data_IF_658012803578
#
_entry.id   IF_658012803578
#
_cell.length_a   1.000
_cell.length_b   1.000
_cell.length_c   1.000
_cell.angle_alpha   90.00
_cell.angle_beta   90.00
_cell.angle_gamma   90.00
#
_symmetry.space_group_name_H-M   'P 1'
#
loop_
_entity.id
_entity.type
_entity.pdbx_description
1 polymer ?
#
# COMPACT_ATOMS: atom_id res chain seq x y z
N UNK A 1 -75.94 47.99 -20.78
CA UNK A 1 -74.36 47.42 -20.61
C UNK A 1 -74.18 48.15 -19.60
N UNK A 2 -73.45 48.16 -18.68
CA UNK A 2 -72.29 47.89 -17.99
C UNK A 2 -72.35 46.72 -17.15
N UNK A 3 -71.39 45.33 -17.12
CA UNK A 3 -71.43 44.57 -16.05
C UNK A 3 -70.22 44.30 -15.65
N UNK A 4 -68.71 44.68 -16.90
CA UNK A 4 -67.66 43.98 -16.61
C UNK A 4 -66.50 44.77 -15.59
N UNK A 5 -67.19 45.89 -14.97
CA UNK A 5 -66.17 46.26 -13.48
C UNK A 5 -65.89 45.38 -12.43
N UNK A 6 -67.13 44.57 -12.10
CA UNK A 6 -66.98 43.81 -10.93
C UNK A 6 -66.45 42.95 -10.55
N UNK A 7 -66.17 41.93 -11.94
CA UNK A 7 -65.63 40.48 -11.85
C UNK A 7 -64.27 40.68 -11.41
N UNK A 8 -63.34 42.02 -12.32
CA UNK A 8 -61.58 42.34 -12.08
C UNK A 8 -61.48 42.59 -10.45
N UNK A 9 -62.39 42.87 -9.76
CA UNK A 9 -62.34 43.23 -8.47
C UNK A 9 -62.15 42.26 -7.80
N UNK A 10 -62.96 41.66 -7.40
CA UNK A 10 -63.19 40.59 -7.07
C UNK A 10 -62.11 39.61 -7.38
N UNK A 11 -61.52 39.04 -8.99
CA UNK A 11 -60.38 38.84 -8.47
C UNK A 11 -59.07 39.11 -8.45
N UNK A 12 -59.06 40.29 -8.30
CA UNK A 12 -57.95 41.15 -7.68
C UNK A 12 -57.93 40.84 -6.22
N UNK A 13 -58.93 40.81 -5.63
CA UNK A 13 -59.26 40.58 -4.58
C UNK A 13 -58.72 39.20 -3.53
N UNK A 14 -59.36 38.35 -4.53
CA UNK A 14 -59.24 36.78 -4.18
C UNK A 14 -57.31 36.48 -4.47
N UNK A 15 -56.67 37.31 -5.09
CA UNK A 15 -55.43 37.30 -5.68
C UNK A 15 -54.61 38.33 -4.15
N UNK A 16 -55.37 38.85 -3.98
CA UNK A 16 -54.43 39.72 -2.56
C UNK A 16 -54.72 39.14 -1.40
N UNK A 17 -55.80 38.16 -1.43
CA UNK A 17 -56.44 37.05 -0.11
C UNK A 17 -55.05 35.60 -0.08
N UNK A 18 -55.09 35.48 -1.00
CA UNK A 18 -54.25 34.38 -1.78
C UNK A 18 -52.62 34.57 -1.35
N UNK A 19 -52.19 36.01 -1.00
CA UNK A 19 -50.57 36.72 -0.67
C UNK A 19 -50.87 36.54 0.54
N UNK A 20 -51.62 36.26 1.30
CA UNK A 20 -51.60 36.55 2.37
C UNK A 20 -51.37 35.22 3.64
N UNK A 21 -51.23 34.21 3.20
CA UNK A 21 -50.79 32.91 4.15
C UNK A 21 -49.09 33.19 4.10
N UNK A 22 -48.62 34.15 4.75
CA UNK A 22 -47.51 33.72 5.70
C UNK A 22 -47.91 32.59 6.35
N UNK A 23 -47.04 30.87 6.24
CA UNK A 23 -47.32 29.91 6.55
C UNK A 23 -46.33 30.56 7.75
N UNK A 24 -46.64 29.53 8.81
CA UNK A 24 -45.94 29.88 10.00
C UNK A 24 -45.01 30.30 10.33
N UNK A 25 -44.16 31.59 10.71
CA UNK A 25 -42.69 31.69 10.39
C UNK A 25 -42.14 30.58 11.23
N UNK A 26 -40.93 30.25 10.27
CA UNK A 26 -39.92 29.05 10.88
C UNK A 26 -39.82 29.47 12.20
N UNK A 27 -40.46 28.48 12.97
CA UNK A 27 -39.42 28.23 14.48
C UNK A 27 -38.12 28.45 14.23
N UNK A 28 -37.10 29.03 15.43
CA UNK A 28 -35.95 29.74 15.33
C UNK A 28 -35.41 28.25 15.43
N UNK A 29 -35.66 27.28 16.21
CA UNK A 29 -35.44 26.17 16.35
C UNK A 29 -35.02 25.14 14.72
N UNK A 30 -36.17 25.18 13.80
CA UNK A 30 -36.16 25.21 12.35
C UNK A 30 -34.56 25.49 11.73
N UNK A 31 -34.70 26.81 12.20
CA UNK A 31 -33.62 27.89 11.59
C UNK A 31 -32.05 27.26 12.05
N UNK A 32 -32.11 26.96 13.11
CA UNK A 32 -30.68 26.52 13.68
C UNK A 32 -30.55 25.23 13.45
N UNK A 33 -31.26 24.08 13.36
CA UNK A 33 -31.42 22.97 13.01
C UNK A 33 -30.88 23.01 10.97
N UNK A 34 -31.33 23.99 10.28
CA UNK A 34 -30.76 23.70 9.14
C UNK A 34 -29.50 24.69 8.49
N UNK A 35 -28.74 25.62 9.99
CA UNK A 35 -27.42 26.05 9.91
C UNK A 35 -26.52 25.27 10.00
N UNK A 36 -27.26 23.93 11.25
CA UNK A 36 -25.80 23.19 11.81
C UNK A 36 -26.04 22.10 10.88
N UNK A 37 -27.05 21.59 9.74
CA UNK A 37 -27.13 21.01 9.30
C UNK A 37 -25.86 21.01 7.70
N UNK A 38 -26.33 22.37 7.50
CA UNK A 38 -25.67 23.02 6.49
C UNK A 38 -24.17 23.08 6.62
N UNK A 39 -23.71 23.43 8.16
CA UNK A 39 -22.28 23.17 8.77
C UNK A 39 -21.45 22.18 8.63
N UNK A 40 -22.54 20.91 9.44
CA UNK A 40 -22.15 19.46 8.97
C UNK A 40 -21.78 18.80 7.97
N UNK A 41 -22.40 19.01 7.21
CA UNK A 41 -22.52 18.91 5.03
C UNK A 41 -20.90 20.01 5.03
N UNK A 42 -21.13 20.85 5.33
CA UNK A 42 -19.88 21.81 4.50
C UNK A 42 -18.39 20.84 5.17
N UNK A 43 -18.57 20.35 6.70
CA UNK A 43 -17.27 20.04 7.53
C UNK A 43 -17.25 18.46 6.34
N UNK A 44 -18.63 17.84 6.39
CA UNK A 44 -18.08 16.31 5.89
C UNK A 44 -17.47 16.48 4.55
N UNK A 45 -17.91 17.34 3.79
CA UNK A 45 -17.20 17.47 2.54
C UNK A 45 -15.91 17.87 2.45
N UNK A 46 -15.43 18.63 3.16
CA UNK A 46 -14.01 19.22 3.42
C UNK A 46 -13.02 18.41 3.93
N UNK A 47 -13.72 17.40 4.74
CA UNK A 47 -13.16 15.76 5.26
C UNK A 47 -12.58 14.81 4.40
N UNK A 48 -13.64 14.81 3.74
CA UNK A 48 -13.96 13.64 2.56
C UNK A 48 -12.73 13.71 1.76
N UNK A 49 -13.05 15.23 1.22
CA UNK A 49 -11.87 15.67 0.18
C UNK A 49 -10.32 15.56 0.27
N UNK A 50 -10.50 15.90 2.15
CA UNK A 50 -8.89 16.04 2.53
C UNK A 50 -8.33 14.05 2.67
N UNK A 51 -9.33 13.57 3.12
CA UNK A 51 -9.51 12.42 3.75
C UNK A 51 -9.22 11.29 2.29
N UNK A 52 -9.69 11.56 1.31
CA UNK A 52 -9.21 11.18 -0.23
C UNK A 52 -7.95 11.50 -0.83
N UNK A 53 -8.06 12.85 -0.95
CA UNK A 53 -6.52 13.38 -1.41
C UNK A 53 -5.44 12.60 -0.48
N UNK A 54 -5.44 12.13 0.41
CA UNK A 54 -4.41 11.70 1.65
C UNK A 54 -4.36 10.31 1.40
N UNK A 55 -5.41 9.71 1.30
CA UNK A 55 -5.43 8.19 0.57
C UNK A 55 -4.61 7.86 -0.45
N UNK A 56 -4.94 8.89 -1.38
CA UNK A 56 -4.31 8.62 -2.93
C UNK A 56 -2.48 8.70 -2.72
N UNK A 57 -2.35 9.74 -1.94
CA UNK A 57 -0.43 10.32 -1.48
C UNK A 57 -0.29 8.94 -1.16
N UNK A 58 -0.76 8.43 0.21
CA UNK A 58 -0.35 7.17 0.75
C UNK A 58 -0.49 5.60 -0.55
N UNK A 59 -1.29 5.55 -1.43
CA UNK A 59 -1.35 4.63 -2.46
C UNK A 59 0.13 4.69 -3.09
N UNK A 60 -0.21 6.06 -3.72
CA UNK A 60 1.63 6.45 -4.97
C UNK A 60 2.45 5.98 -4.14
N UNK A 61 2.67 6.34 -2.69
CA UNK A 61 4.05 5.86 -1.91
C UNK A 61 4.24 4.33 -1.68
N UNK A 62 3.54 3.55 -1.64
CA UNK A 62 2.74 2.36 -1.42
C UNK A 62 3.34 1.61 -3.33
N UNK A 63 2.98 2.41 -4.03
CA UNK A 63 3.33 2.04 -5.51
C UNK A 63 4.83 1.86 -5.83
N UNK A 64 5.22 3.25 -4.76
CA UNK A 64 6.61 3.55 -5.37
C UNK A 64 7.40 2.50 -4.52
N UNK A 65 7.26 2.26 -3.62
CA UNK A 65 8.02 1.09 -2.56
C UNK A 65 8.10 -0.24 -3.15
N UNK A 66 6.88 -0.50 -3.83
CA UNK A 66 6.85 -2.01 -4.45
C UNK A 66 7.18 -2.07 -5.79
N UNK A 67 7.54 -1.14 -6.27
CA UNK A 67 8.08 -0.89 -7.66
C UNK A 67 9.40 -0.79 -7.46
N UNK A 68 10.19 -0.49 -6.31
CA UNK A 68 11.58 -0.59 -6.00
C UNK A 68 11.67 -1.77 -5.56
N UNK A 69 10.94 -2.23 -4.71
CA UNK A 69 11.30 -3.87 -3.73
C UNK A 69 10.97 -5.06 -5.41
N UNK A 70 10.17 -4.36 -6.27
CA UNK A 70 10.30 -5.27 -7.11
C UNK A 70 11.21 -5.84 -8.38
N UNK A 71 11.89 -4.51 -8.79
CA UNK A 71 13.01 -3.72 -9.12
C UNK A 71 14.43 -4.65 -8.69
N UNK A 72 14.38 -4.52 -7.22
CA UNK A 72 15.39 -5.11 -6.57
C UNK A 72 15.70 -6.64 -6.13
N UNK A 73 14.54 -7.50 -6.65
CA UNK A 73 13.99 -8.59 -6.40
C UNK A 73 14.54 -9.46 -7.61
N UNK A 74 14.16 -8.40 -8.61
CA UNK A 74 14.66 -8.90 -9.74
C UNK A 74 16.07 -9.24 -10.48
N UNK A 75 16.70 -8.00 -9.79
CA UNK A 75 18.19 -7.74 -9.79
C UNK A 75 19.02 -8.86 -8.92
N UNK A 76 18.04 -9.49 -7.82
CA UNK A 76 19.02 -10.26 -6.77
C UNK A 76 18.75 -11.77 -7.38
N UNK A 77 17.90 -11.72 -8.06
CA UNK A 77 17.63 -13.36 -8.94
C UNK A 77 18.62 -13.49 -10.32
N UNK A 78 18.65 -12.22 -10.84
CA UNK A 78 20.10 -12.31 -11.61
C UNK A 78 21.19 -12.92 -11.18
N UNK A 79 21.82 -11.94 -9.86
CA UNK A 79 22.76 -12.78 -9.21
C UNK A 79 21.96 -14.17 -8.49
N UNK A 80 21.11 -14.67 -7.82
CA UNK A 80 21.14 -15.64 -7.43
C UNK A 80 21.53 -16.96 -8.75
N UNK A 81 20.96 -17.13 -10.26
CA UNK A 81 21.23 -17.71 -11.02
C UNK A 81 22.46 -17.65 -11.43
N UNK A 82 23.10 -16.54 -11.25
CA UNK A 82 24.74 -16.97 -11.85
C UNK A 82 25.76 -17.12 -10.49
N UNK A 83 25.01 -17.33 -9.51
CA UNK A 83 26.08 -18.08 -8.37
C UNK A 83 25.81 -19.04 -8.72
N UNK A 84 24.37 -19.73 -8.79
CA UNK A 84 23.90 -21.22 -9.11
C UNK A 84 24.69 -21.74 -10.44
N UNK A 85 25.17 -21.19 -11.85
CA UNK A 85 25.69 -21.16 -12.79
C UNK A 85 26.97 -20.95 -12.48
N UNK A 86 27.90 -20.74 -11.70
CA UNK A 86 28.76 -20.23 -11.70
C UNK A 86 29.37 -21.74 -10.39
N UNK A 87 28.49 -22.14 -9.69
CA UNK A 87 28.53 -23.17 -9.18
C UNK A 87 28.80 -24.74 -9.72
N UNK A 88 27.37 -24.30 -10.51
CA UNK A 88 27.34 -25.67 -11.62
C UNK A 88 28.80 -25.91 -12.16
N UNK A 89 29.07 -24.86 -12.89
CA UNK A 89 30.71 -24.77 -13.71
C UNK A 89 31.95 -25.29 -13.32
N UNK A 90 31.87 -24.73 -11.84
CA UNK A 90 33.32 -25.27 -11.10
C UNK A 90 33.01 -26.91 -10.35
N UNK A 91 32.09 -27.30 -9.71
CA UNK A 91 31.37 -28.72 -9.64
C UNK A 91 31.60 -29.49 -10.99
N UNK A 92 31.45 -29.13 -12.14
CA UNK A 92 31.42 -29.95 -13.25
C UNK A 92 33.08 -29.85 -13.71
N UNK A 93 33.72 -28.84 -13.30
CA UNK A 93 35.18 -28.77 -13.67
C UNK A 93 35.83 -30.05 -12.54
N UNK A 94 35.43 -30.01 -11.24
CA UNK A 94 36.04 -30.77 -10.10
C UNK A 94 35.41 -32.07 -10.35
N UNK A 95 34.03 -32.25 -10.94
CA UNK A 95 34.46 -33.81 -11.37
C UNK A 95 35.34 -34.58 -12.47
N UNK A 96 35.70 -33.26 -13.48
CA UNK A 96 36.49 -33.86 -14.55
C UNK A 96 37.87 -34.27 -14.31
N UNK A 97 38.64 -33.33 -12.98
CA UNK A 97 39.44 -33.03 -12.66
C UNK A 97 39.46 -34.32 -11.82
N UNK A 98 38.73 -34.70 -10.83
CA UNK A 98 38.90 -35.98 -9.97
C UNK A 98 39.22 -37.24 -10.73
N UNK A 99 38.45 -37.42 -12.11
CA UNK A 99 38.43 -38.07 -12.80
C UNK A 99 39.73 -38.48 -13.86
N UNK A 100 40.33 -37.23 -13.94
CA UNK A 100 41.48 -37.34 -14.60
C UNK A 100 42.20 -37.78 -13.66
N UNK A 101 42.64 -37.27 -12.34
CA UNK A 101 43.71 -37.49 -11.20
C UNK A 101 43.51 -39.11 -11.02
N UNK A 102 42.47 -39.85 -10.93
CA UNK A 102 41.69 -41.19 -10.62
C UNK A 102 42.65 -42.01 -12.01
N UNK A 103 42.69 -41.33 -13.50
CA UNK A 103 43.22 -42.03 -14.30
C UNK A 103 44.38 -41.87 -14.75
N UNK A 104 45.28 -41.02 -13.72
CA UNK A 104 46.99 -40.46 -13.79
C UNK A 104 47.10 -39.64 -15.05
N UNK A 105 46.39 -38.77 -15.68
CA UNK A 105 45.94 -38.45 -16.27
C UNK A 105 46.56 -36.85 -16.26
N UNK A 106 47.69 -36.58 -15.55
CA UNK A 106 48.56 -34.95 -14.94
C UNK A 106 47.80 -33.97 -15.93
N UNK A 107 48.42 -34.10 -17.47
CA UNK A 107 48.15 -32.30 -18.16
C UNK A 107 46.55 -32.69 -18.29
N UNK A 108 45.83 -33.52 -18.45
CA UNK A 108 44.39 -33.24 -18.20
C UNK A 108 43.54 -32.49 -16.88
N UNK A 109 44.40 -32.89 -16.36
CA UNK A 109 43.95 -32.27 -14.28
C UNK A 109 44.39 -30.87 -14.16
N UNK A 110 45.62 -30.94 -14.72
CA UNK A 110 46.27 -29.03 -14.84
C UNK A 110 45.30 -28.62 -15.41
N UNK A 111 45.03 -28.80 -16.69
CA UNK A 111 44.23 -27.85 -17.44
C UNK A 111 42.46 -27.51 -17.21
N UNK A 112 41.99 -28.44 -15.95
CA UNK A 112 40.67 -28.38 -15.64
C UNK A 112 41.23 -27.09 -14.27
N UNK A 113 42.70 -27.41 -13.75
CA UNK A 113 42.75 -26.30 -12.62
C UNK A 113 42.76 -25.01 -13.17
N UNK A 114 43.04 -24.88 -14.30
CA UNK A 114 43.66 -23.68 -14.84
C UNK A 114 42.00 -22.98 -15.22
N UNK A 115 40.79 -23.94 -15.29
CA UNK A 115 39.39 -23.33 -15.60
C UNK A 115 38.61 -22.88 -14.64
N UNK A 116 39.35 -23.34 -13.81
CA UNK A 116 38.57 -22.58 -12.25
C UNK A 116 38.06 -21.26 -12.11
N UNK A 117 37.16 -20.80 -12.03
CA UNK A 117 36.67 -19.37 -11.80
C UNK A 117 38.03 -18.85 -10.34
N UNK A 118 38.71 -17.38 -10.83
CA UNK A 118 39.49 -16.76 -9.31
C UNK A 118 39.09 -16.76 -8.32
N UNK A 119 37.42 -16.68 -8.24
CA UNK A 119 37.32 -16.54 -6.46
C UNK A 119 37.02 -18.56 -6.30
N UNK A 120 37.32 -19.52 -6.88
CA UNK A 120 36.81 -20.72 -6.32
C UNK A 120 37.97 -21.19 -6.41
N UNK A 121 39.43 -20.66 -6.78
CA UNK A 121 40.39 -21.46 -6.79
C UNK A 121 40.95 -21.45 -5.37
N UNK A 122 41.00 -20.78 -4.71
CA UNK A 122 41.66 -20.72 -2.83
C UNK A 122 41.00 -21.60 -2.23
N UNK A 123 39.77 -22.14 -2.20
CA UNK A 123 38.41 -23.22 -1.40
C UNK A 123 39.15 -24.43 -2.61
N UNK A 124 39.48 -24.40 -3.67
CA UNK A 124 40.05 -25.84 -4.53
C UNK A 124 41.23 -26.21 -4.00
N UNK A 125 42.34 -25.05 -4.18
CA UNK A 125 43.52 -25.81 -3.29
C UNK A 125 43.12 -25.99 -1.63
N UNK A 126 42.66 -25.39 -0.77
CA UNK A 126 42.49 -25.98 0.26
C UNK A 126 42.06 -26.79 0.46
N UNK A 127 41.03 -27.66 -0.40
CA UNK A 127 40.60 -28.91 -0.19
C UNK A 127 41.38 -29.71 -0.77
N UNK A 128 41.96 -29.48 -2.21
CA UNK A 128 43.29 -30.32 -2.38
C UNK A 128 44.51 -30.99 -1.81
N UNK A 129 44.56 -29.96 -0.96
CA UNK A 129 45.31 -30.32 0.70
C UNK A 129 44.70 -31.42 1.40
N UNK A 130 43.84 -31.45 1.46
CA UNK A 130 42.93 -32.30 2.35
C UNK A 130 43.22 -34.07 2.00
N UNK A 131 43.77 -33.91 0.46
CA UNK A 131 44.14 -35.42 -0.41
C UNK A 131 42.93 -36.24 -0.05
N UNK A 132 41.87 -35.32 -0.85
CA UNK A 132 40.28 -36.40 -1.02
C UNK A 132 40.29 -37.52 -1.66
N UNK A 133 41.57 -37.92 -2.71
CA UNK A 133 41.10 -39.37 -2.75
C UNK A 133 41.87 -40.58 -1.75
N UNK A 134 42.20 -39.92 -1.19
CA UNK A 134 42.86 -40.84 0.20
C UNK A 134 42.70 -40.82 1.48
N UNK A 135 42.12 -39.74 1.99
CA UNK A 135 41.60 -39.41 2.90
C UNK A 135 40.59 -39.46 3.03
N UNK A 136 39.46 -40.55 3.89
CA UNK A 136 38.07 -40.62 4.19
C UNK A 136 37.27 -39.82 4.92
N UNK A 137 38.22 -38.31 5.67
CA UNK A 137 37.85 -37.55 6.19
C UNK A 137 37.53 -36.32 5.64
N UNK A 138 38.55 -36.47 4.01
CA UNK A 138 38.42 -34.70 3.81
C UNK A 138 36.78 -34.76 3.38
N UNK A 139 36.89 -33.33 3.41
CA UNK A 139 35.74 -32.76 2.72
C UNK A 139 34.83 -32.93 1.56
N UNK A 140 33.42 -33.18 1.54
CA UNK A 140 32.93 -33.60 0.39
C UNK A 140 33.38 -32.66 -1.00
N UNK A 141 33.66 -31.76 -1.28
CA UNK A 141 33.77 -30.70 -1.99
C UNK A 141 34.27 -29.32 -1.62
N UNK A 142 35.18 -28.46 -2.70
CA UNK A 142 35.84 -27.32 -2.19
C UNK A 142 34.80 -26.30 -1.57
N UNK A 143 33.58 -26.77 -1.87
CA UNK A 143 32.62 -25.89 -1.71
C UNK A 143 32.27 -25.74 0.25
N UNK A 144 33.14 -26.54 0.68
CA UNK A 144 32.95 -26.49 2.47
C UNK A 144 33.84 -26.29 2.70
N UNK A 145 35.02 -25.45 1.69
CA UNK A 145 36.13 -25.12 2.92
C UNK A 145 35.69 -23.82 3.11
N UNK A 146 36.11 -23.46 4.57
CA UNK A 146 36.37 -22.10 4.70
C UNK A 146 36.89 -20.48 3.75
N UNK A 147 37.72 -21.02 2.84
CA UNK A 147 37.90 -20.26 1.66
C UNK A 147 37.34 -20.13 0.68
N UNK A 148 36.14 -21.31 0.67
CA UNK A 148 34.96 -20.84 -0.31
C UNK A 148 34.23 -19.40 0.17
N UNK A 149 34.24 -18.92 -1.54
CA UNK A 149 33.42 -17.43 -1.56
C UNK A 149 32.84 -17.27 -2.73
N UNK A 150 31.63 -16.33 -3.03
CA UNK A 150 30.42 -16.28 -3.52
C UNK A 150 30.14 -15.29 -3.31
N UNK A 151 31.21 -14.35 -4.53
CA UNK A 151 30.56 -12.91 -4.24
C UNK A 151 28.47 -12.54 -4.78
N UNK A 152 28.51 -13.65 -5.45
CA UNK A 152 26.99 -13.19 -6.44
C UNK A 152 26.19 -13.82 -5.33
N UNK A 153 26.32 -14.76 -4.62
CA UNK A 153 25.33 -15.31 -3.37
C UNK A 153 25.15 -14.11 -2.37
N UNK A 154 26.47 -13.43 -2.25
CA UNK A 154 26.41 -12.51 -1.16
C UNK A 154 25.57 -11.20 -1.27
N UNK A 155 26.01 -10.80 -2.58
CA UNK A 155 25.24 -9.77 -3.53
C UNK A 155 23.49 -10.00 -3.33
N UNK A 156 23.01 -11.47 -4.13
CA UNK A 156 22.35 -11.60 -3.82
C UNK A 156 20.83 -11.40 -2.44
N UNK A 157 22.00 -11.96 -0.91
CA UNK A 157 21.37 -11.60 0.02
C UNK A 157 21.10 -10.41 0.52
N UNK A 158 22.14 -9.36 0.33
CA UNK A 158 22.03 -7.72 0.51
C UNK A 158 20.72 -7.66 -0.38
N UNK A 159 20.26 -7.67 -1.75
CA UNK A 159 19.43 -7.02 -2.55
C UNK A 159 18.29 -7.94 -1.81
N UNK A 160 18.13 -9.15 -1.57
CA UNK A 160 16.84 -9.64 -1.16
C UNK A 160 16.20 -9.33 0.57
N UNK A 161 17.47 -9.02 0.96
CA UNK A 161 16.81 -7.91 2.39
C UNK A 161 16.62 -6.68 1.97
N UNK A 162 16.96 -5.71 1.50
CA UNK A 162 16.89 -4.46 0.78
C UNK A 162 15.42 -4.05 0.16
N UNK A 163 15.25 -5.05 -1.03
CA UNK A 163 13.95 -5.61 -1.65
C UNK A 163 12.40 -5.87 -0.04
N UNK A 164 13.27 -6.72 0.71
CA UNK A 164 12.06 -6.95 1.86
C UNK A 164 11.66 -5.77 2.42
N UNK A 165 12.88 -5.31 3.14
CA UNK A 165 12.24 -4.04 3.99
C UNK A 165 11.79 -2.76 3.04
N UNK A 166 11.69 -2.88 1.63
CA UNK A 166 11.00 -2.05 0.54
C UNK A 166 9.61 -2.07 0.78
N UNK A 167 9.33 -3.22 0.46
CA UNK A 167 8.06 -3.92 0.32
C UNK A 167 7.19 -3.68 2.21
N UNK A 168 7.97 -3.90 2.91
CA UNK A 168 7.55 -3.76 4.65
C UNK A 168 6.90 -2.14 4.40
N UNK A 169 7.80 -1.40 4.00
CA UNK A 169 7.20 0.13 3.91
C UNK A 169 6.21 0.46 3.12
N UNK A 170 6.32 -0.21 2.45
CA UNK A 170 5.17 -0.30 1.20
C UNK A 170 3.81 -0.65 2.06
N UNK A 171 4.00 -1.78 2.76
CA UNK A 171 2.63 -2.60 3.22
C UNK A 171 2.41 -1.10 4.49
N UNK A 172 3.43 -0.76 4.92
CA UNK A 172 2.90 0.22 6.12
C UNK A 172 2.47 1.80 5.31
N UNK A 173 2.66 1.54 4.13
CA UNK A 173 2.05 2.89 3.41
C UNK A 173 0.62 2.80 3.10
N UNK A 174 0.67 1.30 2.74
CA UNK A 174 -1.04 0.83 2.47
C UNK A 174 -1.77 1.07 3.49
N UNK A 175 -1.49 0.70 4.74
CA UNK A 175 -2.22 0.48 6.21
C UNK A 175 -2.95 1.90 6.38
N UNK A 176 -2.07 2.47 6.32
CA UNK A 176 -1.91 4.35 6.39
C UNK A 176 -3.11 4.89 5.17
N UNK A 177 -2.82 4.53 4.20
CA UNK A 177 -4.06 4.69 2.94
C UNK A 177 -5.19 4.06 3.39
N UNK A 178 -5.58 3.04 3.61
CA UNK A 178 -6.58 2.12 3.85
C UNK A 178 -7.30 2.79 5.79
N UNK A 179 -6.60 3.35 6.54
CA UNK A 179 -7.13 3.93 7.44
C UNK A 179 -8.23 5.70 7.06
N UNK A 180 -7.11 6.14 6.24
CA UNK A 180 -7.64 7.46 5.06
C UNK A 180 -9.28 6.94 4.57
N UNK A 181 -9.15 5.51 3.69
CA UNK A 181 -10.56 4.98 3.11
C UNK A 181 -11.86 4.83 4.23
N UNK A 182 -11.01 4.39 5.73
CA UNK A 182 -12.76 3.98 6.29
C UNK A 182 -12.71 5.09 7.20
N UNK A 183 -12.11 6.45 7.36
CA UNK A 183 -12.39 7.93 7.29
C UNK A 183 -13.33 7.91 6.55
N UNK A 184 -13.35 8.18 5.29
CA UNK A 184 -14.06 8.49 3.93
C UNK A 184 -15.72 7.49 4.41
N UNK A 185 -15.35 6.39 4.20
CA UNK A 185 -16.67 5.88 4.49
C UNK A 185 -17.56 5.89 6.10
N UNK A 186 -16.36 6.33 6.97
CA UNK A 186 -17.70 6.72 8.26
C UNK A 186 -18.25 8.20 7.84
N UNK A 187 -17.25 8.89 7.28
CA UNK A 187 -17.74 10.03 6.71
C UNK A 187 -19.50 10.15 5.86
N UNK A 188 -19.37 9.12 4.75
CA UNK A 188 -20.22 8.62 4.10
C UNK A 188 -21.57 8.62 4.81
N UNK A 189 -21.86 7.60 6.09
CA UNK A 189 -22.35 7.42 6.82
C UNK A 189 -22.86 8.93 7.34
N UNK A 190 -22.03 9.42 7.83
CA UNK A 190 -22.87 11.27 8.58
C UNK A 190 -23.34 11.64 7.72
N UNK A 191 -22.83 12.03 6.38
CA UNK A 191 -23.58 12.47 4.87
C UNK A 191 -25.01 11.89 4.85
N UNK A 192 -25.52 10.54 4.84
CA UNK A 192 -26.65 9.55 4.79
C UNK A 192 -27.58 10.18 5.74
N UNK A 193 -26.58 9.85 7.07
CA UNK A 193 -27.59 10.28 8.36
C UNK A 193 -28.24 11.76 8.28
N UNK A 194 -27.72 12.89 7.65
CA UNK A 194 -27.77 14.26 8.04
C UNK A 194 -28.51 14.60 6.66
N UNK A 195 -28.62 13.89 5.21
CA UNK A 195 -29.61 13.36 4.34
C UNK A 195 -30.80 13.41 4.34
N UNK A 196 -31.08 11.71 5.25
CA UNK A 196 -32.15 11.28 6.04
C UNK A 196 -32.93 12.00 6.74
N UNK A 197 -32.29 13.03 7.55
CA UNK A 197 -32.63 14.15 8.39
C UNK A 197 -33.64 14.65 7.97
N UNK A 198 -33.51 14.92 6.72
CA UNK A 198 -33.98 16.46 5.94
C UNK A 198 -35.04 15.91 5.34
N UNK A 199 -35.44 14.30 5.50
CA UNK A 199 -36.83 13.77 4.86
C UNK A 199 -38.05 13.98 6.02
N UNK A 200 -37.75 13.71 7.10
CA UNK A 200 -38.39 13.72 8.66
C UNK A 200 -38.96 15.17 8.92
N UNK A 201 -40.54 15.42 8.66
CA UNK A 201 -41.35 16.31 9.32
C UNK A 201 -41.06 16.82 10.45
N UNK A 202 -41.13 15.74 11.35
CA UNK A 202 -41.32 15.34 12.64
C UNK A 202 -39.75 15.90 12.86
N UNK A 203 -39.74 17.33 14.20
CA UNK A 203 -38.73 17.71 14.57
C UNK A 203 -37.65 17.14 15.62
N UNK A 204 -38.52 15.93 16.19
CA UNK A 204 -38.13 15.23 17.32
C UNK A 204 -37.26 14.47 17.05
N UNK A 205 -37.24 13.37 15.70
CA UNK A 205 -37.12 12.51 14.86
C UNK A 205 -35.49 13.38 14.02
N UNK A 206 -35.91 14.65 13.86
CA UNK A 206 -34.92 14.94 13.03
C UNK A 206 -34.01 15.64 13.35
N UNK A 207 -34.35 16.20 14.84
CA UNK A 207 -32.67 16.61 15.92
C UNK A 207 -32.56 15.31 16.34
N UNK A 208 -32.96 14.23 16.69
CA UNK A 208 -32.07 12.78 17.32
C UNK A 208 -31.08 12.66 15.95
N UNK A 209 -31.64 12.32 14.98
CA UNK A 209 -30.47 12.40 13.66
C UNK A 209 -29.56 13.27 13.13
N UNK A 210 -29.78 14.43 13.55
CA UNK A 210 -28.46 15.22 13.34
C UNK A 210 -27.72 15.38 14.53
N UNK A 211 -28.15 15.50 15.75
CA UNK A 211 -27.34 15.26 17.16
C UNK A 211 -26.24 13.81 16.88
N UNK A 212 -27.41 12.57 16.25
CA UNK A 212 -26.60 11.31 16.02
C UNK A 212 -24.97 11.70 15.15
N UNK A 213 -25.40 12.41 14.02
CA UNK A 213 -25.28 12.67 12.91
C UNK A 213 -23.57 13.56 13.46
N UNK A 214 -23.79 14.60 14.05
CA UNK A 214 -22.62 15.16 14.67
C UNK A 214 -21.59 14.60 15.76
N UNK A 215 -22.44 13.66 16.58
CA UNK A 215 -21.64 12.77 17.20
C UNK A 215 -20.71 11.70 16.66
N UNK A 216 -20.88 11.28 15.16
CA UNK A 216 -20.83 10.11 14.81
C UNK A 216 -19.45 11.14 13.92
N UNK A 217 -19.38 12.62 13.36
CA UNK A 217 -18.41 13.09 12.94
C UNK A 217 -17.01 13.59 13.75
N UNK A 218 -17.27 13.53 15.14
CA UNK A 218 -16.63 13.62 15.97
C UNK A 218 -15.23 12.65 15.94
N UNK A 219 -15.92 11.68 15.92
CA UNK A 219 -14.86 10.11 15.69
C UNK A 219 -13.49 10.52 14.30
N UNK A 220 -14.01 10.36 13.10
CA UNK A 220 -13.64 11.00 11.84
C UNK A 220 -12.77 12.27 11.77
N UNK A 221 -13.06 13.48 12.44
CA UNK A 221 -12.03 14.62 12.43
C UNK A 221 -11.30 14.47 13.48
N UNK A 222 -11.51 13.77 14.87
CA UNK A 222 -9.99 13.24 15.46
C UNK A 222 -8.90 12.50 14.95
N UNK A 223 -9.92 11.16 14.07
CA UNK A 223 -8.75 10.20 13.23
C UNK A 223 -8.30 11.18 12.33
N UNK A 224 -8.45 11.98 11.64
CA UNK A 224 -7.92 12.81 10.29
C UNK A 224 -6.72 13.68 11.51
N UNK A 225 -7.11 14.16 12.37
CA UNK A 225 -5.85 15.20 13.02
C UNK A 225 -4.54 14.10 13.69
N UNK A 226 -5.12 13.01 14.22
CA UNK A 226 -4.48 12.20 14.61
C UNK A 226 -3.60 10.94 13.70
N UNK A 227 -4.17 11.02 12.23
CA UNK A 227 -3.40 10.21 11.18
C UNK A 227 -2.24 10.87 10.38
N UNK A 228 -0.71 9.81 10.51
CA UNK A 228 0.22 11.16 9.51
C UNK A 228 0.24 11.17 8.35
N UNK A 229 0.19 12.44 8.32
CA UNK A 229 0.10 12.84 6.91
C UNK A 229 1.37 12.40 5.66
N UNK A 230 0.56 12.14 4.28
CA UNK A 230 1.66 11.85 3.59
C UNK A 230 2.38 12.59 2.42
#
# INVERSE_FOLDING_TARGET
MPETGGINIEVAQQLSEGRGHRGPEPSRIHEILELVEAIVLALVACATAWSGYQAARWDSRQSELYGHSSRLRVEAEAFSVRSNQERQYNASNVNEWLKAEVHGETNLAELFERRFLPEFRPAFEAWKRTDPLHNPNAPAGPTLMSEYRDSNAAEFTRLDHEATGLFEQGTSARERGDDYVRVTVTLATVLLLTAISQRFRDHRIRLALVVLATLLLCFPLWRILTLPRG
#
